data_IF_676883552163
#
_entry.id   IF_676883552163
#
_cell.length_a   1.000
_cell.length_b   1.000
_cell.length_c   1.000
_cell.angle_alpha   90.00
_cell.angle_beta   90.00
_cell.angle_gamma   90.00
#
_symmetry.space_group_name_H-M   'P 1'
#
loop_
_entity.id
_entity.type
_entity.pdbx_description
1 polymer ?
#
# COMPACT_ATOMS: atom_id res chain seq x y z
N UNK A 1 29.16 16.90 22.74
CA UNK A 1 28.78 16.71 20.89
C UNK A 1 29.74 15.55 20.38
N UNK A 2 29.29 14.64 20.11
CA UNK A 2 29.51 12.82 19.96
C UNK A 2 29.55 12.60 18.19
N UNK A 3 31.51 12.40 17.87
CA UNK A 3 30.90 12.24 16.46
C UNK A 3 29.95 11.74 15.71
N UNK A 4 29.68 12.53 15.03
CA UNK A 4 28.62 12.50 13.71
C UNK A 4 30.01 11.90 12.73
N UNK A 5 29.69 9.99 12.77
CA UNK A 5 30.23 9.43 11.18
C UNK A 5 29.39 9.67 10.36
N UNK A 6 29.57 10.79 9.12
CA UNK A 6 29.28 10.56 7.74
C UNK A 6 29.23 9.04 7.49
N UNK A 7 28.67 8.25 6.97
CA UNK A 7 28.74 7.21 5.87
C UNK A 7 28.52 7.82 4.42
N UNK A 8 29.63 7.85 3.89
CA UNK A 8 29.47 8.22 2.16
C UNK A 8 29.22 7.24 1.44
N UNK A 9 27.60 7.56 0.88
CA UNK A 9 26.64 6.28 0.10
C UNK A 9 27.24 6.63 -1.32
N UNK A 10 27.73 5.42 -1.77
CA UNK A 10 28.43 5.14 -2.71
C UNK A 10 27.34 4.70 -4.29
N UNK A 11 26.78 4.64 -4.11
CA UNK A 11 25.54 4.46 -5.31
C UNK A 11 24.28 5.27 -4.97
N UNK A 12 23.77 5.88 -6.34
CA UNK A 12 22.24 6.64 -6.19
C UNK A 12 21.37 5.57 -5.81
N UNK A 13 21.45 4.24 -5.49
CA UNK A 13 20.59 3.50 -5.25
C UNK A 13 20.51 3.22 -3.51
N UNK A 14 21.72 3.67 -2.67
CA UNK A 14 21.64 3.44 -1.41
C UNK A 14 21.04 4.53 -0.45
N UNK A 15 21.13 5.73 -1.43
CA UNK A 15 20.71 6.78 -1.06
C UNK A 15 19.36 7.39 -0.54
N UNK A 16 17.95 6.99 -1.11
CA UNK A 16 16.87 7.54 -0.70
C UNK A 16 15.62 6.34 -1.25
N UNK A 17 15.21 5.39 -0.60
CA UNK A 17 13.85 5.45 -0.62
C UNK A 17 12.93 6.34 -0.19
N UNK A 18 12.21 6.53 -1.05
CA UNK A 18 11.20 7.33 -1.15
C UNK A 18 10.43 6.66 0.32
N UNK A 19 9.43 7.99 1.19
CA UNK A 19 8.43 7.51 1.89
C UNK A 19 7.47 6.11 1.30
N UNK A 20 7.14 6.25 0.35
CA UNK A 20 6.28 5.41 -0.85
C UNK A 20 7.10 4.02 -1.32
N UNK A 21 8.22 4.33 -1.57
CA UNK A 21 8.65 2.60 -1.90
C UNK A 21 8.81 1.98 -0.11
N UNK A 22 9.28 2.59 0.56
CA UNK A 22 9.13 1.79 1.56
C UNK A 22 7.89 1.43 2.23
N UNK A 23 6.74 1.51 1.74
CA UNK A 23 5.58 0.88 2.08
C UNK A 23 5.73 -0.26 1.03
N UNK A 24 5.83 -0.24 -0.10
CA UNK A 24 5.66 -1.35 -0.55
C UNK A 24 6.70 -2.39 -0.62
N UNK A 25 7.79 -2.38 0.25
CA UNK A 25 9.05 -2.80 0.77
C UNK A 25 8.32 -3.65 1.53
N UNK A 26 7.71 -2.71 2.44
CA UNK A 26 6.77 -3.49 3.44
C UNK A 26 5.80 -4.33 3.54
N UNK A 27 4.85 -4.14 2.72
CA UNK A 27 3.56 -4.83 2.04
C UNK A 27 4.20 -6.05 1.48
N UNK A 28 5.41 -6.03 0.73
CA UNK A 28 6.14 -7.35 0.02
C UNK A 28 6.52 -8.21 1.84
N UNK A 29 6.93 -7.83 2.52
CA UNK A 29 7.76 -8.92 3.67
C UNK A 29 6.41 -8.89 4.36
N UNK A 30 5.16 -8.31 4.33
CA UNK A 30 4.10 -8.92 5.20
C UNK A 30 3.17 -9.77 4.42
N UNK A 31 3.38 -9.36 2.82
CA UNK A 31 2.88 -10.71 2.25
C UNK A 31 3.54 -12.17 2.60
N UNK A 32 5.26 -12.09 2.29
CA UNK A 32 5.64 -13.40 2.58
C UNK A 32 5.21 -13.94 4.11
N UNK A 33 4.98 -12.85 5.13
CA UNK A 33 4.59 -13.63 6.59
C UNK A 33 3.29 -13.85 6.97
N UNK A 34 2.44 -13.80 5.80
CA UNK A 34 1.07 -14.01 5.75
C UNK A 34 0.25 -13.01 6.98
N UNK A 35 0.94 -11.84 7.19
CA UNK A 35 0.14 -10.67 7.82
C UNK A 35 -0.97 -10.13 7.61
N UNK A 36 -1.87 -10.92 7.13
CA UNK A 36 -3.36 -10.08 6.82
C UNK A 36 -3.39 -8.64 7.06
N UNK A 37 -3.89 -8.15 8.34
CA UNK A 37 -4.11 -7.24 8.76
C UNK A 37 -3.12 -6.33 8.56
N UNK A 38 -1.70 -6.82 8.79
CA UNK A 38 -0.52 -5.57 8.39
C UNK A 38 -0.35 -4.96 7.01
N UNK A 39 -0.29 -6.09 6.13
CA UNK A 39 -0.83 -6.09 5.26
C UNK A 39 -2.29 -5.21 4.27
N UNK A 40 -2.39 -4.66 5.39
CA UNK A 40 -4.19 -4.22 4.48
C UNK A 40 -4.09 -2.74 5.12
N UNK A 41 -3.05 -2.67 6.21
CA UNK A 41 -2.74 -1.18 6.71
C UNK A 41 -1.44 -0.85 5.49
N UNK A 42 -1.17 -1.36 4.99
CA UNK A 42 0.00 -0.98 4.46
C UNK A 42 -0.38 -0.92 3.10
N UNK A 43 -1.18 -1.82 2.42
CA UNK A 43 -1.83 -1.25 1.51
C UNK A 43 -3.00 0.39 0.92
N UNK A 44 -3.37 0.19 2.42
CA UNK A 44 -4.39 1.86 2.45
C UNK A 44 -3.25 3.07 2.81
N UNK A 45 -2.11 2.87 3.51
CA UNK A 45 -1.09 3.58 3.17
C UNK A 45 -0.79 4.16 1.68
N UNK A 46 -0.72 3.01 0.89
CA UNK A 46 0.03 2.54 -0.55
C UNK A 46 -1.30 3.60 -0.74
N UNK A 47 -2.52 3.40 -1.07
CA UNK A 47 -3.52 3.71 -1.66
C UNK A 47 -3.89 5.44 -1.68
N UNK A 48 -3.57 5.68 -0.40
CA UNK A 48 -3.83 7.39 0.20
C UNK A 48 -2.80 7.90 -0.39
N UNK A 49 -1.59 7.44 -0.07
CA UNK A 49 -0.43 8.51 -0.86
C UNK A 49 -0.71 8.57 -2.28
N UNK A 50 -0.51 7.41 -3.24
CA UNK A 50 -1.19 7.48 -4.54
C UNK A 50 -2.51 8.62 -5.03
N UNK A 51 -3.50 8.87 -4.12
CA UNK A 51 -4.54 9.68 -4.42
C UNK A 51 -3.97 10.84 -4.14
N UNK A 52 -3.69 11.33 -3.22
CA UNK A 52 -3.07 12.29 -2.77
C UNK A 52 -2.24 13.07 -3.60
N UNK A 53 -1.41 12.28 -3.96
CA UNK A 53 0.44 12.57 -4.73
C UNK A 53 -0.35 12.91 -6.50
N UNK A 54 -1.74 12.12 -6.82
CA UNK A 54 -2.00 12.25 -8.37
C UNK A 54 -3.34 13.06 -8.40
N UNK A 55 -3.90 13.28 -7.10
CA UNK A 55 -4.90 14.71 -6.42
C UNK A 55 -6.10 13.74 -8.04
N UNK A 56 -6.42 12.60 -7.42
CA UNK A 56 -7.45 11.90 -7.35
C UNK A 56 -8.36 12.12 -6.59
N UNK A 57 -10.03 11.66 -6.98
CA UNK A 57 -11.11 12.22 -6.15
C UNK A 57 -11.44 10.30 -5.75
N UNK A 58 -11.40 10.74 -4.35
CA UNK A 58 -11.44 9.04 -3.35
C UNK A 58 -13.07 8.25 -4.41
N UNK A 59 -14.35 8.66 -4.54
CA UNK A 59 -15.31 8.19 -4.94
C UNK A 59 -14.92 8.12 -6.45
N UNK A 60 -14.49 8.60 -6.96
CA UNK A 60 -14.29 8.36 -8.21
C UNK A 60 -13.22 6.76 -8.33
N UNK A 61 -12.25 6.93 -7.47
CA UNK A 61 -11.25 5.66 -7.62
C UNK A 61 -11.54 4.89 -7.58
N UNK A 62 -12.69 4.26 -6.31
CA UNK A 62 -13.84 3.43 -5.93
C UNK A 62 -14.73 3.41 -6.78
N UNK A 63 -15.03 4.19 -8.00
CA UNK A 63 -16.04 3.75 -8.24
C UNK A 63 -16.81 2.52 -9.28
N UNK A 64 -17.56 2.08 -8.44
CA UNK A 64 -18.70 0.78 -8.50
C UNK A 64 -17.86 0.00 -8.03
N UNK A 65 -17.03 0.23 -6.74
CA UNK A 65 -15.78 -0.95 -6.16
C UNK A 65 -16.39 -0.24 -4.41
N UNK A 66 -17.59 -0.83 -4.07
CA UNK A 66 -17.41 -0.47 -2.36
C UNK A 66 -16.75 -1.51 -1.41
N UNK A 67 -16.86 -2.35 -2.23
CA UNK A 67 -15.71 -3.46 -1.09
C UNK A 67 -14.88 -3.29 -1.50
N UNK A 68 -14.24 -2.93 -2.29
CA UNK A 68 -12.52 -2.16 -2.04
C UNK A 68 -12.30 -0.75 -1.61
N UNK A 69 -13.32 0.08 -1.51
CA UNK A 69 -13.50 0.76 -0.65
C UNK A 69 -13.26 1.16 0.72
N UNK A 70 -14.16 -0.16 1.30
CA UNK A 70 -14.53 -0.14 2.66
C UNK A 70 -12.85 -1.07 3.25
N UNK A 71 -12.54 -1.85 2.61
CA UNK A 71 -11.21 -2.27 2.43
C UNK A 71 -10.01 -1.16 2.68
N UNK A 72 -9.65 -0.56 1.99
CA UNK A 72 -8.61 -0.04 1.68
C UNK A 72 -8.88 1.80 1.71
N UNK A 73 -10.29 2.40 2.04
CA UNK A 73 -10.23 3.38 2.66
C UNK A 73 -9.97 3.83 3.76
N UNK A 74 -8.89 4.35 4.09
CA UNK A 74 -8.53 4.80 5.84
C UNK A 74 -9.41 5.41 6.77
N UNK A 75 -10.61 6.17 6.34
CA UNK A 75 -12.12 6.62 6.49
C UNK A 75 -12.72 5.88 7.01
N UNK A 76 -12.64 4.60 6.70
CA UNK A 76 -14.04 3.71 6.44
C UNK A 76 -13.86 2.42 7.96
N UNK A 77 -13.12 2.71 8.30
CA UNK A 77 -12.92 2.01 9.65
C UNK A 77 -12.37 3.23 11.22
N UNK A 78 -13.43 1.64 12.12
CA UNK A 78 -12.96 1.91 13.65
C UNK A 78 -11.72 1.06 13.83
N UNK A 79 -11.20 1.24 15.03
CA UNK A 79 -9.92 0.33 15.10
C UNK A 79 -10.02 -0.74 15.38
N UNK A 80 -11.13 -1.41 16.01
CA UNK A 80 -11.33 -2.97 16.66
C UNK A 80 -12.45 -4.05 14.96
N UNK A 81 -12.10 -3.00 14.12
CA UNK A 81 -13.31 -3.84 12.52
C UNK A 81 -12.02 -4.55 12.15
N UNK A 82 -10.81 -4.14 12.06
CA UNK A 82 -9.67 -4.83 11.01
C UNK A 82 -9.46 -6.15 11.20
N UNK A 83 -10.20 -6.72 12.00
CA UNK A 83 -10.10 -8.49 12.14
C UNK A 83 -11.56 -9.25 10.92
N UNK A 84 -12.38 -8.35 11.20
CA UNK A 84 -13.51 -8.39 10.46
C UNK A 84 -13.19 -8.76 8.96
N UNK A 85 -12.57 -7.37 8.58
CA UNK A 85 -12.91 -7.34 7.25
C UNK A 85 -12.19 -8.54 6.13
N UNK A 86 -10.85 -9.02 6.94
CA UNK A 86 -9.93 -9.85 6.25
C UNK A 86 -10.91 -11.64 6.78
N UNK A 87 -11.86 -11.99 7.11
CA UNK A 87 -12.56 -12.79 7.16
C UNK A 87 -12.60 -13.19 5.81
N UNK A 88 -12.31 -15.06 5.70
CA UNK A 88 -12.49 -15.48 4.90
C UNK A 88 -11.76 -15.37 3.10
N UNK A 89 -11.05 -14.70 3.61
CA UNK A 89 -9.76 -13.54 2.56
C UNK A 89 -8.77 -14.07 3.05
N UNK A 90 -7.60 -14.54 2.00
CA UNK A 90 -6.37 -14.97 1.96
C UNK A 90 -5.51 -13.61 1.40
N UNK A 91 -4.22 -13.72 1.62
CA UNK A 91 -3.18 -12.98 1.14
C UNK A 91 -3.22 -12.52 -0.27
N UNK A 92 -3.64 -13.68 -1.38
CA UNK A 92 -3.49 -13.66 -2.69
C UNK A 92 -4.81 -12.75 -2.78
N UNK A 93 -5.58 -12.93 -2.43
CA UNK A 93 -7.53 -12.75 -2.57
C UNK A 93 -7.09 -11.35 -2.09
N UNK A 94 -6.13 -10.60 -1.09
CA UNK A 94 -5.81 -9.27 -0.84
C UNK A 94 -5.16 -8.66 -2.14
N UNK A 95 -4.00 -9.43 -2.46
CA UNK A 95 -3.39 -8.60 -3.11
C UNK A 95 -3.98 -8.32 -5.02
N UNK A 96 -4.85 -9.68 -4.98
CA UNK A 96 -5.64 -9.49 -6.12
C UNK A 96 -6.77 -8.13 -5.87
N UNK A 97 -7.31 -8.04 -5.21
CA UNK A 97 -8.71 -7.02 -4.78
C UNK A 97 -7.34 -5.70 -5.23
N UNK A 98 -6.02 -5.58 -4.61
CA UNK A 98 -5.41 -4.21 -4.42
C UNK A 98 -5.32 -3.92 -5.90
N UNK A 99 -4.50 -4.95 -6.92
CA UNK A 99 -4.00 -4.58 -8.05
C UNK A 99 -5.28 -4.40 -8.78
N UNK A 100 -6.74 -5.43 -8.77
CA UNK A 100 -7.66 -4.41 -9.47
C UNK A 100 -7.89 -3.44 -9.52
N UNK A 101 -7.87 -2.64 -7.84
CA UNK A 101 -8.09 -0.94 -8.20
C UNK A 101 -7.08 0.01 -8.90
N UNK A 102 -5.97 -0.73 -8.97
CA UNK A 102 -4.91 -0.08 -9.98
C UNK A 102 -5.21 0.10 -11.38
N UNK A 103 -5.94 -1.20 -11.73
CA UNK A 103 -5.84 -1.74 -12.95
C UNK A 103 -6.92 -0.71 -13.55
N UNK A 104 -8.32 -1.06 -12.68
CA UNK A 104 -9.49 0.31 -13.18
C UNK A 104 -9.25 1.51 -12.87
N UNK A 105 -8.29 2.27 -12.84
CA UNK A 105 -7.49 3.57 -12.68
C UNK A 105 -6.43 3.80 -13.38
N UNK A 106 -6.25 3.15 -14.80
CA UNK A 106 -5.46 2.96 -15.88
C UNK A 106 -4.21 3.10 -15.38
N UNK A 107 -4.02 2.65 -13.71
CA UNK A 107 -2.23 2.69 -13.47
C UNK A 107 -1.27 1.13 -12.70
N UNK A 108 -2.08 0.38 -14.04
CA UNK A 108 -1.44 -1.00 -13.62
C UNK A 108 -0.01 -1.31 -13.49
N UNK A 109 1.02 -0.26 -14.59
CA UNK A 109 1.97 -0.16 -14.33
C UNK A 109 2.78 0.11 -13.13
N UNK A 110 2.01 1.30 -12.50
CA UNK A 110 2.48 1.57 -11.15
C UNK A 110 2.43 0.59 -10.42
N UNK A 111 1.77 -0.39 -10.15
CA UNK A 111 1.27 -1.59 -9.24
C UNK A 111 2.38 -2.31 -9.86
N UNK A 112 3.08 -2.72 -11.30
CA UNK A 112 3.81 -3.66 -11.74
C UNK A 112 5.09 -3.34 -11.77
N UNK A 113 5.84 -1.83 -11.22
CA UNK A 113 6.68 -1.05 -11.19
C UNK A 113 7.26 -1.80 -9.65
N UNK A 114 6.16 -1.61 -8.42
CA UNK A 114 6.43 -1.68 -7.16
C UNK A 114 6.31 -3.14 -6.97
N UNK A 115 5.22 -4.08 -7.38
CA UNK A 115 4.43 -5.42 -7.04
C UNK A 115 5.49 -5.88 -7.86
N UNK A 116 6.83 -6.73 -7.60
CA UNK A 116 7.48 -7.85 -8.74
C UNK A 116 7.74 -8.66 -8.03
#
# INVERSE_FOLDING_TARGET
LENGKFQLISSQKEDFNTHYELLWIELHSLYESDLLNSMLNSMRRIVETYIKFNKINLENFYKDKEEHKKLFDVNSHSIDDHSMETIGKDKDTLIAMFKEVFETNNAIEHFGTYWK
#
